data_IF_205724962667
#
_entry.id   IF_205724962667
#
_cell.length_a   1.000
_cell.length_b   1.000
_cell.length_c   1.000
_cell.angle_alpha   90.00
_cell.angle_beta   90.00
_cell.angle_gamma   90.00
#
_symmetry.space_group_name_H-M   'P 1'
#
loop_
_entity.id
_entity.type
_entity.pdbx_description
1 polymer ?
#
# COMPACT_ATOMS: atom_id res chain seq x y z
N UNK A 1 17.09 -27.12 -14.28
CA UNK A 1 17.84 -25.67 -13.90
C UNK A 1 17.22 -24.91 -13.23
N UNK A 2 16.61 -25.65 -11.82
CA UNK A 2 15.69 -24.78 -10.53
C UNK A 2 16.23 -22.96 -10.93
N UNK A 3 15.15 -22.05 -11.60
CA UNK A 3 14.95 -20.91 -11.79
C UNK A 3 15.08 -20.36 -10.18
N UNK A 4 16.10 -20.38 -9.61
CA UNK A 4 16.21 -19.61 -8.15
C UNK A 4 15.90 -18.19 -8.70
N UNK A 5 15.03 -17.23 -8.57
CA UNK A 5 14.69 -15.67 -8.28
C UNK A 5 15.50 -15.16 -7.10
N UNK A 6 15.98 -15.15 -7.43
CA UNK A 6 17.08 -14.77 -6.24
C UNK A 6 16.69 -13.02 -6.19
N UNK A 7 16.01 -13.19 -5.80
CA UNK A 7 15.34 -11.40 -4.83
C UNK A 7 16.02 -11.28 -4.11
N UNK A 8 16.88 -10.62 -3.97
CA UNK A 8 17.99 -10.66 -2.67
C UNK A 8 17.77 -9.72 -1.59
N UNK A 9 16.42 -8.76 -2.10
CA UNK A 9 15.47 -8.49 -1.53
C UNK A 9 14.04 -8.82 -0.75
N UNK A 10 13.34 -8.64 0.20
CA UNK A 10 12.22 -8.71 0.60
C UNK A 10 11.58 -7.21 0.71
N UNK A 11 12.18 -6.92 0.47
CA UNK A 11 11.36 -5.16 0.29
C UNK A 11 10.00 -4.61 -0.80
N UNK A 12 10.30 -5.43 -1.85
CA UNK A 12 8.58 -5.20 -2.06
C UNK A 12 7.55 -6.14 -1.81
N UNK A 13 7.80 -7.22 -0.97
CA UNK A 13 7.10 -7.88 -0.34
C UNK A 13 6.68 -7.28 0.80
N UNK A 14 7.31 -6.60 1.49
CA UNK A 14 7.15 -5.89 2.82
C UNK A 14 6.33 -4.19 2.35
N UNK A 15 6.79 -4.31 1.20
CA UNK A 15 5.81 -3.12 1.28
C UNK A 15 4.55 -3.08 0.47
N UNK A 16 4.26 -4.65 -0.28
CA UNK A 16 3.11 -4.27 -0.54
C UNK A 16 2.21 -4.66 0.45
N UNK A 17 2.10 -5.68 1.62
CA UNK A 17 1.77 -5.98 3.06
C UNK A 17 1.56 -4.65 3.64
N UNK A 18 2.66 -3.73 3.35
CA UNK A 18 2.03 -2.36 4.14
C UNK A 18 0.93 -1.45 3.15
N UNK A 19 0.90 -1.00 1.95
CA UNK A 19 0.30 -1.05 1.73
C UNK A 19 -1.27 -1.62 1.61
N UNK A 20 -1.26 -3.21 1.26
CA UNK A 20 -2.89 -3.83 2.07
C UNK A 20 -3.29 -3.05 3.11
N UNK A 21 -2.25 -2.81 4.19
CA UNK A 21 -3.02 -2.28 5.73
C UNK A 21 -3.50 -0.99 5.21
N UNK A 22 -2.44 -0.34 4.20
CA UNK A 22 -3.14 1.27 4.50
C UNK A 22 -4.18 1.06 3.97
N UNK A 23 -4.77 0.41 2.63
CA UNK A 23 -5.94 0.30 1.71
C UNK A 23 -7.04 -0.10 2.76
N UNK A 24 -6.66 -1.25 3.69
CA UNK A 24 -7.57 -2.06 4.69
C UNK A 24 -8.23 -0.46 5.59
N UNK A 25 -6.71 0.25 5.76
CA UNK A 25 -7.14 1.03 7.02
C UNK A 25 -8.11 2.24 6.40
N UNK A 26 -8.17 2.84 5.28
CA UNK A 26 -8.72 3.69 4.28
C UNK A 26 -9.99 3.12 4.17
N UNK A 27 -10.35 2.04 3.82
CA UNK A 27 -11.86 1.54 3.91
C UNK A 27 -12.34 1.36 5.32
N UNK A 28 -11.97 1.35 6.02
CA UNK A 28 -12.40 1.38 7.36
C UNK A 28 -12.65 2.53 7.85
N UNK A 29 -11.52 3.61 7.71
CA UNK A 29 -11.80 5.09 7.99
C UNK A 29 -12.98 5.63 7.24
N UNK A 30 -13.06 5.27 6.34
CA UNK A 30 -14.45 5.55 5.12
C UNK A 30 -15.42 5.07 5.63
N UNK A 31 -15.73 3.85 5.96
CA UNK A 31 -17.09 3.07 6.12
C UNK A 31 -17.54 3.10 7.70
N UNK A 32 -16.67 4.02 9.10
CA UNK A 32 -16.64 3.77 10.21
C UNK A 32 -18.14 4.42 10.40
N UNK A 33 -18.92 4.28 11.48
CA UNK A 33 -20.02 4.92 11.99
C UNK A 33 -19.49 6.22 12.49
N UNK A 34 -19.91 7.11 12.25
CA UNK A 34 -20.22 8.82 12.93
C UNK A 34 -20.79 9.10 13.93
N UNK A 35 -20.45 8.93 14.81
CA UNK A 35 -21.57 9.66 16.17
C UNK A 35 -21.71 10.85 16.30
N UNK A 36 -21.12 11.87 15.87
CA UNK A 36 -21.25 12.85 15.50
C UNK A 36 -20.17 13.77 14.85
N UNK A 37 -20.45 15.27 14.62
CA UNK A 37 -19.60 16.11 13.68
C UNK A 37 -17.90 15.54 13.82
N UNK A 38 -17.17 15.86 14.92
CA UNK A 38 -16.28 15.80 15.49
C UNK A 38 -15.44 14.52 15.38
N UNK A 39 -15.77 13.06 15.45
CA UNK A 39 -15.74 11.78 14.84
C UNK A 39 -15.69 12.06 13.58
N UNK A 40 -16.41 11.95 12.67
CA UNK A 40 -16.84 12.22 11.45
C UNK A 40 -15.67 13.24 10.45
N UNK A 41 -15.60 14.54 10.91
CA UNK A 41 -13.86 14.99 10.68
C UNK A 41 -12.66 13.89 11.07
N UNK A 42 -12.62 13.66 12.23
CA UNK A 42 -11.75 12.78 12.76
C UNK A 42 -11.56 11.81 11.68
N UNK A 43 -12.39 10.89 10.88
CA UNK A 43 -12.55 10.19 10.96
C UNK A 43 -12.25 10.57 8.87
N UNK A 44 -12.43 11.21 8.21
CA UNK A 44 -12.42 11.83 7.34
C UNK A 44 -10.45 12.33 7.57
N UNK A 45 -9.94 13.05 8.28
CA UNK A 45 -8.29 13.00 8.22
C UNK A 45 -7.96 12.23 8.49
N UNK A 46 -8.10 11.07 9.11
CA UNK A 46 -7.58 9.34 9.26
C UNK A 46 -7.58 8.93 7.60
N UNK A 47 -8.44 9.10 7.17
CA UNK A 47 -8.31 8.48 5.38
C UNK A 47 -7.33 9.43 4.91
N UNK A 48 -7.98 10.82 5.07
CA UNK A 48 -6.85 11.56 4.38
C UNK A 48 -5.58 11.45 4.22
N UNK A 49 -4.87 11.07 5.85
CA UNK A 49 -3.46 10.95 5.97
C UNK A 49 -2.64 9.44 5.80
N UNK A 50 -4.23 8.39 5.23
CA UNK A 50 -3.54 7.50 5.16
C UNK A 50 -3.75 7.13 3.76
N UNK A 51 -4.53 8.15 2.72
CA UNK A 51 -3.94 7.69 1.11
C UNK A 51 -2.95 8.60 1.13
N UNK A 52 -2.24 9.88 1.46
CA UNK A 52 -1.53 10.26 1.17
C UNK A 52 -0.44 9.13 1.99
N UNK A 53 -0.14 8.52 2.96
CA UNK A 53 0.76 7.76 3.07
C UNK A 53 0.83 6.43 2.05
N UNK A 54 0.08 5.98 1.95
CA UNK A 54 -0.26 5.43 0.60
C UNK A 54 0.44 5.21 -0.77
N UNK A 55 0.15 6.44 -1.37
CA UNK A 55 0.97 7.28 -2.06
C UNK A 55 2.11 7.21 -2.19
N UNK A 56 2.62 7.92 -1.26
CA UNK A 56 3.95 7.76 -1.10
C UNK A 56 4.74 6.25 -0.61
N UNK A 57 3.99 5.07 -0.09
CA UNK A 57 4.45 4.16 -0.21
C UNK A 57 4.83 3.30 -1.60
N UNK A 58 3.85 3.45 -2.56
CA UNK A 58 3.25 3.26 -3.47
C UNK A 58 4.43 3.31 -4.66
N UNK A 59 4.67 4.91 -4.88
CA UNK A 59 5.95 5.37 -5.21
C UNK A 59 7.24 5.04 -5.01
N UNK A 60 7.14 4.23 -3.44
CA UNK A 60 8.76 3.36 -3.16
C UNK A 60 8.38 2.30 -3.73
N UNK A 61 7.63 1.60 -3.65
CA UNK A 61 7.32 0.34 -4.70
C UNK A 61 8.05 0.28 -6.31
N UNK A 62 7.37 1.29 -6.53
CA UNK A 62 7.89 1.60 -8.09
C UNK A 62 9.19 1.74 -8.38
N UNK A 63 9.99 2.62 -7.24
CA UNK A 63 11.29 2.84 -7.15
C UNK A 63 11.73 1.12 -7.08
N UNK A 64 11.43 0.26 -6.40
CA UNK A 64 12.05 -0.86 -6.32
C UNK A 64 11.97 -1.47 -6.85
N UNK A 65 10.94 -2.05 -7.69
CA UNK A 65 10.60 -2.57 -9.04
C UNK A 65 10.93 -2.27 -10.05
N UNK A 66 11.76 -0.95 -10.40
CA UNK A 66 12.35 -0.39 -11.44
C UNK A 66 13.99 -0.69 -11.31
N UNK A 67 14.44 -0.76 -10.00
CA UNK A 67 15.43 -1.12 -9.36
C UNK A 67 15.89 -2.23 -9.35
N UNK A 68 15.15 -3.47 -9.30
CA UNK A 68 15.44 -4.99 -9.48
C UNK A 68 14.81 -5.33 -11.03
N UNK A 69 14.16 -4.68 -11.78
CA UNK A 69 13.72 -4.94 -13.08
C UNK A 69 12.76 -5.86 -13.02
N UNK A 70 11.80 -5.79 -11.73
CA UNK A 70 10.40 -6.56 -11.79
C UNK A 70 9.16 -5.63 -12.65
N UNK A 71 9.05 -6.55 -13.49
CA UNK A 71 7.91 -6.56 -14.72
C UNK A 71 6.57 -6.55 -13.94
N UNK A 72 5.90 -5.93 -13.40
CA UNK A 72 4.73 -5.94 -12.98
C UNK A 72 3.26 -6.12 -13.85
N UNK A 73 3.61 -6.18 -15.31
CA UNK A 73 2.35 -6.54 -16.27
C UNK A 73 2.37 -8.22 -16.73
N UNK A 74 3.55 -8.88 -15.80
CA UNK A 74 3.72 -10.14 -16.19
C UNK A 74 2.74 -10.79 -14.41
N UNK A 75 2.44 -10.18 -13.67
CA UNK A 75 1.77 -11.15 -12.54
C UNK A 75 -0.08 -11.31 -12.85
N UNK A 76 -0.56 -10.85 -14.30
CA UNK A 76 -1.83 -11.50 -14.63
C UNK A 76 -1.21 -12.48 -15.56
N UNK A 77 -1.56 -13.63 -14.81
CA UNK A 77 -1.22 -15.22 -15.37
C UNK A 77 -1.54 -16.17 -15.13
#
# INVERSE_FOLDING_TARGET
>A
SMMETSVKCECPQHLAKILSKLVAFENYSKDCEDSNEEDAALHKSLYEITASARTTYESALDKILVLEKIDIDRLDG
#
